data_IF_829784875407
#
_entry.id   IF_829784875407
#
_cell.length_a   1.000
_cell.length_b   1.000
_cell.length_c   1.000
_cell.angle_alpha   90.00
_cell.angle_beta   90.00
_cell.angle_gamma   90.00
#
_symmetry.space_group_name_H-M   'P 1'
#
loop_
_entity.id
_entity.type
_entity.pdbx_description
1 polymer ?
#
# COMPACT_ATOMS: atom_id res chain seq x y z
N UNK A 1 -39.42 80.22 21.05
CA UNK A 1 -38.01 79.99 19.90
C UNK A 1 -36.91 78.93 20.47
N UNK A 2 -37.37 78.09 20.13
CA UNK A 2 -36.18 77.28 19.30
C UNK A 2 -35.19 77.33 19.47
N UNK A 3 -34.26 76.39 18.90
CA UNK A 3 -34.48 75.05 18.67
C UNK A 3 -32.50 74.64 19.26
N UNK A 4 -32.74 73.25 19.43
CA UNK A 4 -31.54 72.51 18.86
C UNK A 4 -31.27 70.83 19.59
N UNK A 5 -32.58 70.13 19.31
CA UNK A 5 -31.70 69.32 19.07
C UNK A 5 -31.12 68.09 19.50
N UNK A 6 -31.19 67.62 20.60
CA UNK A 6 -30.85 66.26 21.48
C UNK A 6 -30.41 65.55 19.75
N UNK A 7 -29.35 65.13 19.78
CA UNK A 7 -28.93 64.54 18.12
C UNK A 7 -28.60 62.67 18.87
N UNK A 8 -29.38 62.35 19.22
CA UNK A 8 -29.01 60.95 19.75
C UNK A 8 -27.51 60.07 18.83
N UNK A 9 -26.97 60.33 18.65
CA UNK A 9 -25.91 59.44 17.71
C UNK A 9 -25.77 57.92 18.14
N UNK A 10 -26.57 57.75 17.38
CA UNK A 10 -26.59 55.79 17.58
C UNK A 10 -25.67 55.56 16.72
N UNK A 11 -24.89 54.68 17.27
CA UNK A 11 -23.60 54.13 16.18
C UNK A 11 -23.51 53.23 15.03
N UNK A 12 -23.57 53.66 14.01
CA UNK A 12 -23.27 52.86 12.67
C UNK A 12 -23.38 51.31 13.54
N UNK A 13 -24.23 50.49 13.12
CA UNK A 13 -23.98 49.39 12.86
C UNK A 13 -22.93 48.73 12.47
N UNK A 14 -21.74 47.55 13.26
CA UNK A 14 -20.55 46.86 12.73
C UNK A 14 -20.86 46.85 11.55
N UNK A 15 -20.05 47.09 10.51
CA UNK A 15 -19.90 46.24 9.01
C UNK A 15 -19.88 44.58 9.33
N UNK A 16 -20.57 44.55 8.20
CA UNK A 16 -20.74 42.76 8.34
C UNK A 16 -19.22 42.29 7.41
N UNK A 17 -19.25 41.27 8.46
CA UNK A 17 -18.25 40.68 8.33
C UNK A 17 -17.80 39.76 7.39
N UNK A 18 -17.20 40.20 6.16
CA UNK A 18 -16.86 39.40 4.87
C UNK A 18 -16.93 37.46 5.12
N UNK A 19 -17.60 37.21 4.41
CA UNK A 19 -17.83 35.59 4.79
C UNK A 19 -15.85 34.70 4.13
N UNK A 20 -15.36 34.02 5.15
CA UNK A 20 -14.22 33.35 5.09
C UNK A 20 -14.17 33.54 3.63
N UNK A 21 -12.82 33.34 2.82
CA UNK A 21 -12.64 33.20 1.78
C UNK A 21 -12.79 31.70 1.97
N UNK A 22 -13.36 31.29 0.69
CA UNK A 22 -13.58 29.45 0.88
C UNK A 22 -12.15 29.29 0.54
N UNK A 23 -11.59 28.36 1.79
CA UNK A 23 -10.43 27.69 1.13
C UNK A 23 -10.32 26.93 -0.16
N UNK A 24 -8.93 26.60 -0.48
CA UNK A 24 -8.98 25.72 -1.71
C UNK A 24 -9.93 24.45 -1.51
N UNK A 25 -10.67 24.37 -2.48
CA UNK A 25 -11.86 23.16 -2.45
C UNK A 25 -10.41 21.98 -2.62
N UNK A 26 -10.27 20.73 -2.26
CA UNK A 26 -9.78 20.07 -2.05
C UNK A 26 -10.65 19.42 -3.36
N UNK A 27 -10.28 19.69 -4.50
CA UNK A 27 -10.21 19.43 -5.85
C UNK A 27 -9.45 17.82 -6.09
N UNK A 28 -9.94 16.59 -5.73
CA UNK A 28 -9.63 15.42 -5.76
C UNK A 28 -9.14 15.21 -7.34
N UNK A 29 -7.76 15.92 -7.51
CA UNK A 29 -6.90 15.86 -8.86
C UNK A 29 -7.20 14.57 -9.37
N UNK A 30 -8.02 14.34 -9.60
CA UNK A 30 -8.00 12.68 -10.83
C UNK A 30 -6.87 12.61 -11.80
N UNK A 31 -6.10 13.61 -11.97
CA UNK A 31 -5.25 13.98 -12.64
C UNK A 31 -3.70 13.60 -11.96
N UNK A 32 -2.94 12.36 -12.58
CA UNK A 32 -1.98 11.99 -12.28
C UNK A 32 -0.88 13.25 -11.92
N UNK A 33 0.09 13.74 -11.07
CA UNK A 33 0.93 14.90 -10.95
C UNK A 33 1.98 14.85 -12.50
N UNK A 34 2.25 15.91 -12.89
CA UNK A 34 3.08 16.04 -14.09
C UNK A 34 4.37 15.35 -14.49
N UNK A 35 4.95 14.74 -12.63
CA UNK A 35 6.18 14.12 -12.47
C UNK A 35 5.88 12.66 -12.30
N UNK A 36 4.68 12.20 -12.20
CA UNK A 36 4.82 10.49 -11.67
C UNK A 36 5.28 9.81 -12.90
N UNK A 37 6.23 8.61 -12.42
CA UNK A 37 6.31 8.04 -13.43
C UNK A 37 5.23 6.71 -12.96
N UNK A 38 4.95 6.09 -14.41
CA UNK A 38 4.51 4.57 -13.65
C UNK A 38 5.51 3.40 -13.68
N UNK A 39 5.39 3.23 -12.50
CA UNK A 39 6.19 2.39 -11.76
C UNK A 39 5.86 0.70 -12.54
N UNK A 40 4.65 0.34 -12.22
CA UNK A 40 3.61 -0.43 -12.40
C UNK A 40 2.83 -0.46 -13.61
N UNK A 41 2.58 -1.56 -14.35
CA UNK A 41 1.34 -1.56 -14.86
C UNK A 41 0.52 -1.73 -14.30
N UNK A 42 -0.74 -1.69 -14.86
CA UNK A 42 -2.60 -2.11 -14.18
C UNK A 42 -2.71 -3.75 -14.18
N UNK A 43 -1.50 -4.37 -15.37
CA UNK A 43 -1.42 -6.02 -14.96
C UNK A 43 -1.48 -6.40 -14.44
N UNK A 44 0.07 -5.85 -13.69
CA UNK A 44 0.94 -6.31 -12.60
C UNK A 44 0.19 -6.24 -11.24
N UNK A 45 -0.52 -5.40 -11.13
CA UNK A 45 -1.02 -4.83 -9.81
C UNK A 45 -1.97 -5.65 -10.14
N UNK A 46 -2.90 -6.07 -10.56
CA UNK A 46 -4.15 -6.75 -10.82
C UNK A 46 -3.95 -8.37 -10.12
N UNK A 47 -2.69 -9.07 -10.86
CA UNK A 47 -1.71 -10.15 -11.04
C UNK A 47 -1.49 -10.32 -9.36
N UNK A 48 -0.88 -9.42 -8.60
CA UNK A 48 -0.40 -9.05 -7.37
C UNK A 48 -1.31 -9.07 -6.42
N UNK A 49 -2.42 -8.54 -6.89
CA UNK A 49 -3.58 -8.83 -5.89
C UNK A 49 -4.51 -9.91 -5.62
N UNK A 50 -4.14 -10.58 -6.60
CA UNK A 50 -4.66 -12.15 -6.86
C UNK A 50 -4.26 -12.80 -6.23
N UNK A 51 -2.77 -12.96 -6.09
CA UNK A 51 -1.76 -13.76 -5.34
C UNK A 51 -1.87 -13.25 -3.94
N UNK A 52 -2.11 -12.18 -3.38
CA UNK A 52 -1.81 -11.77 -2.23
C UNK A 52 -2.98 -11.79 -1.19
N UNK A 53 -3.96 -12.26 -1.65
CA UNK A 53 -5.58 -12.56 -1.51
C UNK A 53 -5.85 -14.07 -1.31
N UNK A 54 -4.76 -14.93 -2.15
CA UNK A 54 -5.23 -16.02 -1.87
C UNK A 54 -4.16 -16.03 -0.86
N UNK A 55 -2.48 -15.66 -0.72
CA UNK A 55 -2.02 -15.86 0.14
C UNK A 55 -2.06 -15.72 1.45
N UNK A 56 -3.42 -14.77 1.88
CA UNK A 56 -3.95 -14.54 2.95
C UNK A 56 -4.73 -15.01 3.45
N UNK A 57 -5.69 -15.99 2.33
CA UNK A 57 -6.77 -17.19 2.49
C UNK A 57 -6.03 -18.53 3.29
N UNK A 58 -4.86 -18.52 2.27
CA UNK A 58 -3.87 -19.64 2.96
C UNK A 58 -3.82 -19.74 3.75
N UNK A 59 -2.61 -18.59 4.58
CA UNK A 59 -2.21 -18.03 5.40
C UNK A 59 -3.29 -18.34 6.62
N UNK A 60 -4.51 -17.92 6.97
CA UNK A 60 -5.24 -17.81 7.97
C UNK A 60 -6.26 -19.55 7.62
N UNK A 61 -5.95 -19.82 6.77
CA UNK A 61 -6.03 -21.65 7.00
C UNK A 61 -5.40 -21.90 7.50
N UNK A 62 -4.18 -22.02 7.24
CA UNK A 62 -2.81 -22.48 7.83
C UNK A 62 -2.38 -22.56 9.00
N UNK A 63 -2.57 -20.93 9.65
CA UNK A 63 -2.60 -20.87 11.17
C UNK A 63 -3.71 -21.59 11.63
N UNK A 64 -4.93 -22.19 11.40
CA UNK A 64 -6.09 -22.70 11.94
C UNK A 64 -5.29 -23.65 12.18
N UNK A 65 -5.05 -24.66 11.38
CA UNK A 65 -4.82 -26.01 11.06
C UNK A 65 -3.06 -25.88 12.22
N UNK A 66 -1.96 -24.95 11.89
CA UNK A 66 -1.29 -25.06 12.68
C UNK A 66 -0.83 -25.23 14.15
N UNK A 67 -2.05 -24.46 14.88
CA UNK A 67 -1.44 -24.62 16.08
C UNK A 67 -3.10 -24.01 16.81
N UNK A 68 -3.08 -24.98 18.02
CA UNK A 68 -4.95 -25.08 18.04
C UNK A 68 -5.19 -23.82 19.07
N UNK A 69 -4.62 -22.67 19.40
CA UNK A 69 -4.86 -21.14 19.99
C UNK A 69 -5.58 -20.39 18.57
N UNK A 70 -5.10 -20.40 17.09
CA UNK A 70 -5.92 -20.04 15.98
C UNK A 70 -6.88 -20.95 15.52
N UNK A 71 -7.42 -21.61 16.23
CA UNK A 71 -8.88 -22.74 15.73
C UNK A 71 -9.78 -21.60 15.50
N UNK A 72 -9.85 -20.34 16.07
CA UNK A 72 -11.39 -19.57 15.81
C UNK A 72 -11.31 -19.41 14.69
N UNK A 73 -10.10 -18.87 13.74
CA UNK A 73 -10.23 -18.59 12.40
C UNK A 73 -10.84 -19.27 11.51
N UNK A 74 -11.15 -20.65 11.86
CA UNK A 74 -11.65 -21.87 11.10
C UNK A 74 -12.88 -21.30 10.48
N UNK A 75 -13.58 -20.28 11.68
CA UNK A 75 -14.88 -19.97 11.36
C UNK A 75 -14.92 -19.13 10.32
N UNK A 76 -14.31 -18.68 9.63
CA UNK A 76 -14.24 -17.70 8.20
C UNK A 76 -14.07 -18.72 7.43
N UNK A 77 -14.33 -20.16 7.46
CA UNK A 77 -14.47 -20.81 6.05
C UNK A 77 -15.57 -21.65 6.66
N UNK A 78 -16.46 -21.29 7.52
CA UNK A 78 -17.71 -21.78 7.46
C UNK A 78 -17.85 -23.31 8.37
N UNK A 79 -17.06 -24.63 7.68
CA UNK A 79 -17.06 -25.69 8.51
C UNK A 79 -15.64 -25.72 8.78
N UNK A 80 -14.78 -26.36 9.76
CA UNK A 80 -13.45 -26.66 10.08
C UNK A 80 -12.84 -28.25 8.61
N UNK A 81 -14.04 -28.62 8.26
CA UNK A 81 -13.75 -29.73 7.31
C UNK A 81 -13.96 -28.87 5.82
N UNK A 82 -14.41 -28.15 5.87
CA UNK A 82 -14.66 -27.25 4.62
C UNK A 82 -13.25 -26.95 4.07
N UNK A 83 -12.60 -26.02 5.14
CA UNK A 83 -11.22 -25.51 5.41
C UNK A 83 -10.30 -26.46 4.95
N UNK A 84 -10.06 -27.52 5.45
CA UNK A 84 -9.25 -28.74 5.18
C UNK A 84 -9.10 -28.85 3.68
N UNK A 85 -10.16 -29.30 2.93
CA UNK A 85 -10.83 -29.69 1.99
C UNK A 85 -10.22 -28.49 1.08
N UNK A 86 -10.57 -27.41 0.92
CA UNK A 86 -10.64 -26.18 -0.17
C UNK A 86 -9.08 -25.75 0.43
N UNK A 87 -7.94 -25.96 1.01
CA UNK A 87 -6.89 -25.18 1.64
C UNK A 87 -5.71 -25.71 0.82
N UNK A 88 -5.80 -27.26 0.36
CA UNK A 88 -4.91 -27.35 -1.33
C UNK A 88 -4.89 -27.41 -2.27
N UNK A 89 -6.63 -27.08 -2.84
CA UNK A 89 -6.71 -26.71 -4.04
C UNK A 89 -6.54 -25.15 -4.12
N UNK A 90 -6.71 -24.14 -2.89
CA UNK A 90 -6.07 -22.87 -2.87
C UNK A 90 -4.82 -22.87 -3.36
N UNK A 91 -4.29 -23.72 -2.45
CA UNK A 91 -2.58 -23.82 -2.54
C UNK A 91 -1.95 -24.23 -4.24
N UNK A 92 -2.41 -24.49 -4.66
CA UNK A 92 -2.02 -25.18 -6.42
C UNK A 92 -2.56 -23.70 -6.70
N UNK A 93 -3.38 -23.15 -7.05
CA UNK A 93 -4.30 -21.79 -7.66
C UNK A 93 -2.95 -20.88 -7.36
N UNK A 94 -2.31 -20.53 -5.89
CA UNK A 94 -1.53 -19.70 -5.39
C UNK A 94 -0.12 -20.04 -6.45
N UNK A 95 0.13 -21.44 -5.98
CA UNK A 95 1.62 -21.76 -6.75
C UNK A 95 1.33 -21.24 -7.99
N UNK A 96 0.70 -21.47 -9.30
CA UNK A 96 0.28 -21.08 -10.55
C UNK A 96 0.65 -19.23 -10.59
N UNK A 97 -0.37 -18.96 -9.68
CA UNK A 97 -0.63 -17.23 -9.98
C UNK A 97 0.53 -17.05 -9.68
N UNK A 98 1.00 -17.16 -8.83
CA UNK A 98 2.76 -16.67 -8.03
C UNK A 98 3.92 -16.93 -9.12
N UNK A 99 4.02 -17.89 -9.63
CA UNK A 99 5.30 -18.29 -10.40
C UNK A 99 4.62 -17.48 -11.99
N UNK A 100 3.50 -17.41 -12.68
CA UNK A 100 3.02 -16.36 -13.44
C UNK A 100 3.60 -15.41 -13.62
N UNK A 101 3.58 -14.60 -11.66
CA UNK A 101 3.32 -13.05 -11.55
C UNK A 101 5.03 -12.99 -11.47
N UNK A 102 5.76 -14.13 -10.64
CA UNK A 102 7.44 -14.48 -10.25
C UNK A 102 7.93 -14.23 -11.73
N UNK A 103 7.64 -14.94 -12.63
CA UNK A 103 8.00 -15.09 -14.43
C UNK A 103 7.73 -14.22 -14.93
N UNK A 104 7.53 -12.92 -14.62
CA UNK A 104 7.01 -11.67 -15.42
C UNK A 104 8.17 -10.89 -14.54
N UNK A 105 8.12 -10.82 -13.48
CA UNK A 105 9.09 -10.00 -12.36
C UNK A 105 10.86 -10.58 -12.47
N UNK A 106 11.03 -11.53 -13.33
CA UNK A 106 12.10 -12.10 -13.23
C UNK A 106 13.52 -11.27 -13.45
N UNK A 107 13.30 -10.55 -14.75
CA UNK A 107 14.67 -9.91 -15.61
C UNK A 107 14.98 -8.81 -14.35
N UNK A 108 13.99 -7.96 -13.64
CA UNK A 108 14.07 -6.77 -13.07
C UNK A 108 14.63 -7.21 -11.62
N UNK A 109 14.66 -8.66 -11.22
CA UNK A 109 15.24 -9.31 -9.88
C UNK A 109 16.27 -10.02 -10.21
N UNK A 110 17.31 -10.14 -11.27
CA UNK A 110 18.69 -10.30 -11.31
C UNK A 110 19.27 -9.33 -10.45
N UNK A 111 20.58 -10.53 -9.67
CA UNK A 111 21.39 -9.97 -8.96
C UNK A 111 22.24 -9.28 -9.56
N UNK A 112 22.48 -7.97 -9.22
CA UNK A 112 23.50 -7.12 -10.51
C UNK A 112 24.92 -6.60 -8.95
N UNK A 113 25.81 -6.20 -9.31
CA UNK A 113 26.80 -5.83 -8.40
C UNK A 113 26.39 -4.65 -7.90
N UNK A 114 25.69 -3.57 -8.20
CA UNK A 114 25.13 -2.30 -7.62
C UNK A 114 24.36 -3.14 -6.45
N UNK A 115 23.44 -4.16 -6.01
CA UNK A 115 23.36 -4.80 -5.31
C UNK A 115 24.24 -5.23 -3.87
N UNK A 116 25.45 -5.43 -4.02
CA UNK A 116 26.10 -5.13 -3.00
C UNK A 116 26.69 -4.19 -2.55
N UNK A 117 26.71 -3.03 -3.74
CA UNK A 117 26.87 -1.71 -2.70
C UNK A 117 25.87 -1.41 -2.56
N UNK A 118 24.38 -1.53 -2.02
CA UNK A 118 23.21 -1.20 -1.19
C UNK A 118 23.50 -1.87 -0.47
N UNK A 119 23.65 -3.46 -0.23
CA UNK A 119 23.97 -4.31 0.96
C UNK A 119 24.79 -3.86 2.24
N UNK A 120 26.30 -3.18 1.47
CA UNK A 120 27.03 -2.39 2.74
C UNK A 120 26.12 -1.17 3.21
N UNK A 121 25.51 -0.31 2.71
CA UNK A 121 24.90 0.50 2.99
C UNK A 121 22.97 0.51 3.58
N UNK A 122 22.68 -0.86 3.37
CA UNK A 122 21.47 -1.50 4.19
C UNK A 122 21.26 -0.60 5.14
N UNK A 123 22.08 -0.33 6.49
CA UNK A 123 21.51 -0.04 7.60
C UNK A 123 21.26 1.75 7.49
N UNK A 124 22.44 2.31 6.80
CA UNK A 124 22.36 3.39 6.51
C UNK A 124 20.42 3.97 5.66
N UNK A 125 20.28 2.97 4.30
CA UNK A 125 18.83 3.17 3.92
C UNK A 125 17.94 3.20 4.74
N UNK A 126 17.86 2.06 6.02
CA UNK A 126 16.74 1.94 6.90
C UNK A 126 16.82 2.83 7.99
N UNK A 127 17.71 3.34 7.93
CA UNK A 127 17.87 4.90 8.81
C UNK A 127 17.57 6.16 7.89
N UNK A 128 16.54 6.14 6.57
CA UNK A 128 16.50 7.30 5.78
C UNK A 128 17.57 8.09 6.08
N UNK A 129 19.03 7.30 5.54
CA UNK A 129 20.10 8.26 5.19
C UNK A 129 20.62 8.27 3.57
N UNK A 130 20.50 9.15 2.91
CA UNK A 130 20.92 9.27 1.40
C UNK A 130 22.05 8.85 0.70
N UNK A 131 22.60 8.07 1.61
CA UNK A 131 24.11 7.31 0.93
C UNK A 131 23.55 6.47 0.65
N UNK A 132 22.55 5.65 0.13
CA UNK A 132 22.23 4.09 0.11
C UNK A 132 21.04 4.34 -0.74
N UNK A 133 21.49 4.93 -2.21
CA UNK A 133 20.35 4.86 -3.02
C UNK A 133 20.44 4.09 -3.77
N UNK A 134 19.22 3.46 -4.46
CA UNK A 134 18.70 2.22 -5.04
C UNK A 134 18.80 2.42 -6.49
N UNK A 135 20.12 1.96 -7.09
CA UNK A 135 20.37 2.01 -8.09
C UNK A 135 19.18 1.03 -8.99
N UNK A 136 18.37 1.24 -9.93
CA UNK A 136 17.32 0.59 -10.71
C UNK A 136 16.17 0.20 -10.03
N UNK A 137 14.92 -0.33 -10.55
CA UNK A 137 13.92 -0.30 -10.14
C UNK A 137 13.83 -1.23 -8.65
N UNK A 138 14.73 -2.57 -8.14
CA UNK A 138 14.72 -2.91 -6.71
C UNK A 138 16.06 -2.64 -6.31
N UNK A 139 15.56 -2.46 -4.99
CA UNK A 139 16.90 -2.95 -4.34
C UNK A 139 17.25 -4.61 -3.86
N UNK A 140 18.79 -4.65 -3.11
CA UNK A 140 18.56 -5.85 -2.55
C UNK A 140 17.60 -6.70 -2.21
N UNK A 141 16.75 -5.78 -1.03
CA UNK A 141 16.64 -6.79 -0.05
C UNK A 141 14.71 -7.22 -0.61
N UNK A 142 14.77 -6.24 -1.83
CA UNK A 142 13.45 -6.55 -2.28
C UNK A 142 13.77 -8.23 -3.46
N UNK A 143 14.82 -8.04 -3.94
CA UNK A 143 15.55 -9.09 -5.29
C UNK A 143 15.89 -10.20 -3.97
N UNK A 144 16.12 -10.25 -2.91
CA UNK A 144 16.51 -11.28 -1.85
C UNK A 144 15.13 -11.56 -1.47
N UNK A 145 14.34 -11.06 -0.88
CA UNK A 145 12.92 -11.62 -1.08
C UNK A 145 12.14 -12.14 -2.21
N UNK A 146 12.56 -12.05 -3.47
CA UNK A 146 12.03 -12.32 -4.93
C UNK A 146 12.31 -13.90 -4.99
N UNK A 147 13.60 -13.93 -4.70
CA UNK A 147 14.28 -15.03 -4.50
C UNK A 147 14.14 -16.11 -3.48
N UNK A 148 13.77 -15.54 -2.49
CA UNK A 148 13.42 -16.73 -1.27
C UNK A 148 11.75 -17.28 -1.15
N UNK A 149 11.08 -16.12 -2.16
CA UNK A 149 9.67 -16.50 -2.10
C UNK A 149 9.94 -18.01 -3.33
N UNK A 150 10.49 -17.50 -4.53
CA UNK A 150 10.62 -18.61 -5.53
C UNK A 150 11.13 -20.03 -4.97
N UNK A 151 11.73 -20.10 -3.86
CA UNK A 151 12.34 -21.80 -2.91
C UNK A 151 11.29 -21.89 -2.52
N UNK A 152 10.60 -20.88 -1.82
CA UNK A 152 9.73 -21.64 -0.79
C UNK A 152 8.47 -21.85 -1.27
N UNK A 153 8.02 -21.36 -2.22
CA UNK A 153 6.43 -21.39 -3.01
C UNK A 153 6.85 -22.57 -3.87
#
# INVERSE_FOLDING_TARGET
MSNETQRTITPAPPAAVPPPARGPRHEFATTRPPDAVQRYSTGERLTHWAVALAYVVLFLSGLAMFHPFFYWVAALFGTPTFMRILHPFIGVAFSVLFFAYAARLWRENLLDPADRRWLRNMFAYINGRDEARVEGKYNAGQKAMYWSMIVMV
#
